data_IF_781803733181
#
_entry.id   IF_781803733181
#
_cell.length_a   1.000
_cell.length_b   1.000
_cell.length_c   1.000
_cell.angle_alpha   90.00
_cell.angle_beta   90.00
_cell.angle_gamma   90.00
#
_symmetry.space_group_name_H-M   'P 1'
#
loop_
_entity.id
_entity.type
_entity.pdbx_description
1 polymer ?
#
# COMPACT_ATOMS: atom_id res chain seq x y z
N UNK A 1 -16.78 -18.08 -6.33
CA UNK A 1 -16.19 -18.01 -4.35
C UNK A 1 -15.28 -16.74 -4.79
N UNK A 2 -15.17 -16.08 -3.61
CA UNK A 2 -14.62 -15.38 -2.91
C UNK A 2 -12.92 -15.83 -2.36
N UNK A 3 -12.30 -15.14 -3.20
CA UNK A 3 -11.05 -15.22 -3.16
C UNK A 3 -9.96 -14.14 -3.06
N UNK A 4 -8.83 -14.07 -2.61
CA UNK A 4 -8.14 -12.91 -2.36
C UNK A 4 -6.30 -13.30 -3.17
N UNK A 5 -6.55 -12.33 -3.96
CA UNK A 5 -4.89 -12.61 -4.46
C UNK A 5 -4.59 -11.77 -3.64
N UNK A 6 -3.12 -12.36 -3.03
CA UNK A 6 -2.25 -11.81 -2.56
C UNK A 6 -1.07 -11.37 -3.64
N UNK A 7 -0.30 -10.28 -3.48
CA UNK A 7 0.40 -9.86 -4.50
C UNK A 7 1.58 -8.54 -4.06
N UNK A 8 2.67 -9.22 -4.09
CA UNK A 8 3.90 -8.54 -3.13
C UNK A 8 3.52 -7.92 -1.64
N UNK A 9 2.58 -8.96 -1.06
CA UNK A 9 1.83 -8.26 0.17
C UNK A 9 0.71 -7.65 0.56
N UNK A 10 0.37 -7.36 -0.71
CA UNK A 10 -1.25 -6.28 -0.79
C UNK A 10 -2.24 -7.35 -1.10
N UNK A 11 -3.20 -7.52 -0.42
CA UNK A 11 -4.62 -8.22 -0.85
C UNK A 11 -5.58 -7.54 -1.40
N UNK A 12 -5.73 -8.22 -2.46
CA UNK A 12 -7.18 -7.68 -3.48
C UNK A 12 -8.12 -8.94 -3.61
N UNK A 13 -9.68 -8.67 -2.72
CA UNK A 13 -10.50 -9.10 -2.90
C UNK A 13 -10.76 -9.59 -4.51
N UNK A 14 -11.60 -10.68 -5.13
CA UNK A 14 -11.53 -11.11 -6.26
C UNK A 14 -12.93 -12.39 -6.28
N UNK A 15 -13.50 -12.55 -7.55
CA UNK A 15 -14.28 -13.48 -7.41
C UNK A 15 -14.11 -14.53 -8.25
N UNK A 16 -13.48 -15.90 -7.92
CA UNK A 16 -13.38 -17.07 -9.00
C UNK A 16 -14.73 -17.52 -9.34
N UNK A 17 -14.87 -17.08 -10.86
CA UNK A 17 -16.07 -17.68 -11.40
C UNK A 17 -15.51 -19.27 -12.31
N UNK A 18 -16.02 -20.30 -12.50
CA UNK A 18 -15.71 -21.56 -13.07
C UNK A 18 -17.12 -21.81 -14.55
N UNK A 19 -17.18 -21.11 -15.29
CA UNK A 19 -17.54 -21.11 -16.43
C UNK A 19 -17.53 -22.29 -17.42
N UNK A 20 -17.64 -22.96 -18.21
CA UNK A 20 -17.52 -23.88 -19.71
C UNK A 20 -16.23 -24.09 -19.13
N UNK A 21 -15.67 -24.92 -18.33
CA UNK A 21 -13.96 -25.31 -18.02
C UNK A 21 -13.03 -24.30 -18.04
N UNK A 22 -13.54 -22.83 -18.07
CA UNK A 22 -12.55 -22.25 -17.88
C UNK A 22 -12.33 -21.40 -16.56
N UNK A 23 -11.43 -21.29 -15.79
CA UNK A 23 -11.58 -20.34 -14.47
C UNK A 23 -10.83 -18.67 -14.79
N UNK A 24 -12.14 -18.09 -14.18
CA UNK A 24 -11.91 -16.75 -14.54
C UNK A 24 -12.18 -16.25 -13.36
N UNK A 25 -11.29 -15.02 -13.02
CA UNK A 25 -11.29 -13.71 -11.80
C UNK A 25 -12.04 -12.66 -12.58
N UNK A 26 -12.62 -12.38 -11.75
CA UNK A 26 -13.94 -11.07 -11.66
C UNK A 26 -13.47 -9.71 -10.31
N UNK A 27 -12.92 -8.90 -10.67
CA UNK A 27 -12.21 -8.01 -9.99
C UNK A 27 -13.37 -6.62 -10.10
N UNK A 28 -14.09 -6.33 -9.03
CA UNK A 28 -14.63 -4.94 -9.04
C UNK A 28 -14.12 -4.11 -9.87
N UNK A 29 -14.90 -3.10 -10.55
CA UNK A 29 -14.10 -1.57 -11.36
C UNK A 29 -12.96 -1.40 -10.12
N UNK A 30 -13.23 -1.28 -8.84
CA UNK A 30 -12.83 -0.55 -8.30
C UNK A 30 -11.44 -1.08 -7.78
N UNK A 31 -11.02 -2.32 -7.29
CA UNK A 31 -10.00 -2.94 -7.07
C UNK A 31 -9.30 -3.47 -8.64
N UNK A 32 -10.03 -3.50 -9.87
CA UNK A 32 -9.43 -3.31 -11.41
C UNK A 32 -7.98 -1.98 -11.16
N UNK A 33 -8.74 -0.80 -10.57
CA UNK A 33 -8.03 0.63 -11.06
C UNK A 33 -7.19 -0.01 -9.87
N UNK A 34 -7.45 -0.09 -8.43
CA UNK A 34 -6.50 -0.30 -7.21
C UNK A 34 -5.38 -1.29 -7.62
N UNK A 35 -5.51 -2.16 -8.43
CA UNK A 35 -4.38 -3.22 -8.94
C UNK A 35 -3.72 -2.99 -9.80
N UNK A 36 -4.48 -2.37 -10.83
CA UNK A 36 -3.59 -1.73 -12.04
C UNK A 36 -2.47 -0.35 -11.65
N UNK A 37 -3.68 0.61 -11.00
CA UNK A 37 -2.03 1.29 -10.17
C UNK A 37 -1.21 0.75 -9.30
N UNK A 38 -1.17 -0.36 -8.57
CA UNK A 38 -0.27 -0.53 -7.32
C UNK A 38 0.50 -1.55 -8.35
N UNK A 39 0.11 -2.20 -9.34
CA UNK A 39 1.18 -2.92 -10.15
C UNK A 39 2.04 -1.84 -11.03
N UNK A 40 1.31 -0.92 -11.43
CA UNK A 40 2.08 -0.14 -12.37
C UNK A 40 3.33 0.41 -11.77
N UNK A 41 3.45 0.93 -10.37
CA UNK A 41 4.37 1.60 -9.30
C UNK A 41 5.29 0.36 -8.77
N UNK A 42 4.87 -1.04 -8.32
CA UNK A 42 5.25 -2.05 -7.66
C UNK A 42 6.38 -2.35 -8.93
N UNK A 43 6.06 -2.84 -9.97
CA UNK A 43 6.58 -3.48 -11.42
C UNK A 43 7.97 -2.76 -11.77
N UNK A 44 7.50 -1.41 -12.02
CA UNK A 44 8.54 -0.43 -12.20
C UNK A 44 9.86 -0.70 -11.77
N UNK A 45 9.74 -1.35 -10.48
CA UNK A 45 10.99 -1.42 -9.39
C UNK A 45 11.93 -2.61 -9.56
N UNK A 46 11.41 -3.36 -10.50
CA UNK A 46 11.47 -5.02 -10.59
C UNK A 46 11.97 -5.45 -11.60
N UNK A 47 11.00 -4.49 -12.61
CA UNK A 47 10.72 -4.87 -13.93
C UNK A 47 11.03 -3.79 -15.28
N UNK A 48 12.12 -3.54 -16.06
CA UNK A 48 11.89 -2.74 -17.19
C UNK A 48 10.47 -2.79 -17.94
N UNK A 49 9.39 -2.31 -17.04
CA UNK A 49 7.48 -2.04 -17.98
C UNK A 49 7.91 -1.12 -19.17
N UNK A 50 8.05 -1.36 -20.14
CA UNK A 50 7.86 0.02 -20.45
C UNK A 50 6.64 0.72 -21.08
N UNK A 51 6.14 2.01 -20.32
CA UNK A 51 5.04 2.33 -20.17
C UNK A 51 4.07 2.74 -21.53
N UNK A 52 4.99 2.57 -22.70
CA UNK A 52 4.36 2.56 -23.76
C UNK A 52 3.67 0.85 -24.27
N UNK A 53 4.18 -0.05 -23.73
CA UNK A 53 3.38 -0.85 -24.24
C UNK A 53 2.09 -1.26 -23.41
N UNK A 54 0.60 -1.45 -24.06
CA UNK A 54 -0.82 -1.57 -23.52
C UNK A 54 -0.54 -2.97 -22.73
N UNK A 55 -0.01 -2.92 -21.98
CA UNK A 55 0.36 -4.45 -20.51
C UNK A 55 -1.53 -3.83 -20.54
N UNK A 56 -2.40 -5.21 -20.95
CA UNK A 56 -3.35 -5.28 -20.04
C UNK A 56 -3.10 -5.57 -18.59
N UNK A 57 -4.18 -5.56 -17.59
CA UNK A 57 -4.04 -5.82 -16.44
C UNK A 57 -3.98 -7.16 -16.57
N UNK A 58 -4.06 -7.97 -17.12
CA UNK A 58 -3.64 -9.58 -17.23
C UNK A 58 -2.19 -9.51 -16.90
N UNK A 59 -1.66 -9.12 -18.02
CA UNK A 59 0.00 -9.29 -18.38
C UNK A 59 0.94 -8.64 -17.08
N UNK A 60 -0.02 -7.35 -16.44
CA UNK A 60 0.81 -7.02 -15.41
C UNK A 60 0.80 -8.08 -13.80
N UNK A 61 -0.45 -8.83 -13.95
CA UNK A 61 -1.07 -9.62 -12.47
C UNK A 61 0.16 -10.57 -13.04
N UNK A 62 0.47 -11.25 -14.36
CA UNK A 62 1.22 -12.62 -15.15
C UNK A 62 2.53 -11.95 -14.98
N UNK A 63 3.42 -10.41 -14.80
CA UNK A 63 4.35 -10.24 -14.65
C UNK A 63 4.62 -10.91 -13.32
N UNK A 64 3.91 -9.80 -12.13
CA UNK A 64 4.09 -9.55 -11.17
C UNK A 64 3.95 -11.02 -10.40
N UNK A 65 3.63 -12.26 -10.67
CA UNK A 65 3.43 -13.64 -10.24
C UNK A 65 4.86 -14.14 -10.48
N UNK A 66 5.38 -13.84 -11.98
CA UNK A 66 6.90 -14.18 -12.15
C UNK A 66 7.77 -13.66 -11.84
N UNK A 67 7.46 -12.45 -11.23
CA UNK A 67 8.62 -11.89 -10.41
C UNK A 67 8.94 -12.10 -9.20
N UNK A 68 7.72 -12.43 -8.47
CA UNK A 68 7.27 -12.84 -7.14
C UNK A 68 7.80 -14.11 -6.91
N UNK A 69 7.75 -15.40 -7.70
CA UNK A 69 8.05 -16.66 -7.76
C UNK A 69 9.88 -16.30 -8.17
N UNK A 70 10.17 -15.19 -8.90
CA UNK A 70 11.67 -15.35 -9.05
C UNK A 70 12.48 -14.84 -8.21
N UNK A 71 11.93 -13.85 -7.24
CA UNK A 71 12.41 -13.30 -5.95
C UNK A 71 12.48 -14.38 -4.63
N UNK A 72 11.72 -15.30 -4.53
CA UNK A 72 12.26 -16.83 -3.88
C UNK A 72 11.94 -16.23 -2.20
N UNK A 73 10.43 -15.49 -2.50
CA UNK A 73 10.07 -15.39 -1.12
C UNK A 73 10.26 -14.13 -0.17
N UNK A 74 11.68 -13.92 -0.17
CA UNK A 74 12.32 -12.87 0.13
C UNK A 74 11.64 -11.31 -0.27
N UNK A 75 10.17 -11.33 0.37
CA UNK A 75 9.61 -9.55 0.25
C UNK A 75 9.95 -9.26 1.17
N UNK A 76 11.02 -8.36 1.67
CA UNK A 76 10.93 -7.42 2.48
C UNK A 76 9.97 -5.92 1.87
N UNK A 77 8.33 -5.81 2.39
CA UNK A 77 7.65 -4.73 1.91
C UNK A 77 8.58 -4.00 1.14
N UNK A 78 8.41 -2.85 0.19
CA UNK A 78 8.48 -1.86 0.09
C UNK A 78 8.49 -0.89 1.00
N UNK A 79 9.22 -0.86 1.94
CA UNK A 79 9.85 -0.17 3.09
C UNK A 79 8.51 1.27 2.42
N UNK A 80 7.05 1.25 2.96
CA UNK A 80 6.65 2.65 3.15
C UNK A 80 8.31 3.17 4.11
N UNK A 81 8.89 4.26 3.32
CA UNK A 81 9.24 5.10 4.46
C UNK A 81 8.11 5.65 4.07
N UNK A 82 7.51 6.07 5.73
CA UNK A 82 6.69 6.62 6.14
C UNK A 82 6.95 8.20 5.40
N UNK A 83 5.87 9.14 4.64
CA UNK A 83 6.57 9.95 3.88
C UNK A 83 7.09 11.02 4.33
N UNK A 84 7.05 10.67 5.69
CA UNK A 84 7.78 11.85 6.56
C UNK A 84 8.78 11.12 8.15
N UNK A 85 9.90 11.20 7.42
CA UNK A 85 11.11 11.64 8.23
C UNK A 85 10.55 13.31 8.56
N UNK A 86 10.02 13.14 9.89
CA UNK A 86 9.72 14.35 10.48
C UNK A 86 11.06 15.81 9.97
N UNK A 87 10.90 16.59 9.24
CA UNK A 87 12.26 17.67 9.02
C UNK A 87 12.53 17.51 10.56
N UNK A 88 13.75 17.74 10.45
CA UNK A 88 14.62 17.83 11.93
C UNK A 88 14.28 19.06 12.98
N UNK A 89 13.96 20.44 12.35
CA UNK A 89 13.31 20.90 12.83
C UNK A 89 12.00 20.85 13.45
N UNK A 90 11.07 20.04 12.50
CA UNK A 90 9.90 19.73 13.22
C UNK A 90 10.30 18.99 15.23
N UNK A 91 11.08 17.51 14.19
CA UNK A 91 11.36 16.86 15.57
C UNK A 91 11.86 17.57 16.80
N UNK A 92 12.89 18.78 16.30
CA UNK A 92 13.10 19.53 17.51
C UNK A 92 12.34 20.04 18.33
N UNK A 93 11.20 21.01 17.31
CA UNK A 93 9.95 21.68 18.30
C UNK A 93 9.61 20.65 18.55
N UNK A 94 9.23 19.20 18.18
CA UNK A 94 8.21 18.21 19.24
C UNK A 94 8.84 18.14 20.78
N UNK A 95 10.30 17.79 20.40
CA UNK A 95 10.80 17.41 21.58
C UNK A 95 11.39 18.43 22.96
N UNK A 96 11.27 20.00 22.20
CA UNK A 96 11.25 21.23 22.88
C UNK A 96 9.48 21.36 23.51
N UNK A 97 8.47 21.06 23.12
CA UNK A 97 7.55 21.44 23.19
C UNK A 97 6.75 20.08 24.25
N UNK A 98 7.63 19.43 24.62
CA UNK A 98 7.31 17.58 25.16
C UNK A 98 7.93 18.31 26.69
N UNK A 99 9.51 18.47 26.65
CA UNK A 99 9.78 18.72 27.52
C UNK A 99 9.39 19.88 28.40
N UNK A 100 8.84 21.34 27.94
CA UNK A 100 7.99 22.12 28.51
C UNK A 100 6.96 21.38 29.28
N UNK A 101 6.12 20.48 28.73
CA UNK A 101 5.15 19.87 29.40
C UNK A 101 5.29 18.42 30.08
N UNK A 102 6.44 18.43 30.78
CA UNK A 102 7.52 17.18 31.45
C UNK A 102 6.88 15.95 30.95
N UNK A 103 6.89 15.64 29.30
CA UNK A 103 6.11 14.35 29.16
C UNK A 103 7.39 13.98 28.03
N UNK A 104 7.39 12.80 27.65
CA UNK A 104 7.93 12.36 26.63
C UNK A 104 7.26 12.84 24.94
N UNK A 105 8.44 13.07 23.96
CA UNK A 105 8.01 13.64 22.66
C UNK A 105 6.98 12.32 22.32
N UNK A 106 7.00 11.29 22.21
CA UNK A 106 5.98 9.80 22.00
C UNK A 106 4.77 10.30 22.60
N UNK A 107 4.60 10.52 23.85
CA UNK A 107 3.24 11.00 24.17
C UNK A 107 2.83 11.79 24.05
N UNK A 108 3.16 13.00 23.53
CA UNK A 108 2.67 14.13 23.24
C UNK A 108 1.95 14.10 22.13
N UNK A 109 3.16 13.43 20.70
CA UNK A 109 3.19 13.09 19.80
C UNK A 109 1.36 12.35 19.22
N UNK A 110 1.11 11.29 19.95
CA UNK A 110 -0.09 10.46 20.68
C UNK A 110 -1.30 11.49 20.76
N UNK A 111 -0.86 12.22 21.63
CA UNK A 111 -2.03 13.10 22.26
C UNK A 111 -2.54 14.18 21.10
N UNK A 112 -1.60 14.62 20.38
CA UNK A 112 -2.19 15.45 18.88
C UNK A 112 -2.59 14.96 18.08
N UNK A 113 -2.31 13.22 17.97
CA UNK A 113 -2.85 12.91 16.93
C UNK A 113 -4.21 12.17 18.04
N UNK A 114 -4.71 11.91 18.85
CA UNK A 114 -6.07 11.64 19.55
C UNK A 114 -6.50 13.02 19.34
N UNK A 115 -5.76 14.38 20.01
CA UNK A 115 -6.76 15.84 19.56
C UNK A 115 -7.62 15.91 18.56
N UNK A 116 -6.55 15.34 17.20
CA UNK A 116 -7.05 15.92 16.04
C UNK A 116 -7.78 14.83 15.10
N UNK A 117 -8.06 13.46 15.67
CA UNK A 117 -8.62 12.72 15.27
C UNK A 117 -10.33 12.44 16.03
N UNK A 118 -10.22 13.44 17.04
CA UNK A 118 -11.54 13.75 17.31
C UNK A 118 -11.91 15.13 17.23
N UNK A 119 -11.80 16.18 16.89
CA UNK A 119 -11.64 17.24 16.21
C UNK A 119 -12.24 16.78 14.57
N UNK A 120 -11.81 15.92 13.92
CA UNK A 120 -12.25 15.48 12.79
C UNK A 120 -13.55 14.65 12.85
N UNK A 121 -13.58 13.71 13.80
CA UNK A 121 -14.76 12.98 14.22
C UNK A 121 -16.23 13.25 14.80
N UNK A 122 -15.54 14.49 15.81
CA UNK A 122 -16.69 15.35 16.60
C UNK A 122 -17.35 16.82 15.77
N UNK A 123 -16.91 16.57 14.44
CA UNK A 123 -17.79 17.81 13.36
C UNK A 123 -18.69 17.31 12.62
N UNK A 124 -19.52 16.23 13.38
CA UNK A 124 -20.64 15.99 12.38
C UNK A 124 -21.74 16.04 13.57
#
# INVERSE_FOLDING_TARGET
>A
MKYNINLFGNNFDCELRIQNNALTIALDEDNQKALASYLSRVLQKYTEINPTENNSLEVMVKKAIQVEKSMGGRMSEPKLKLPYEFAPEVKEKLIECADLQDTSATQLLIRLIDQKYQEVMNTN
#
